data_IF_625892635353
#
_entry.id   IF_625892635353
#
_cell.length_a   1.000
_cell.length_b   1.000
_cell.length_c   1.000
_cell.angle_alpha   90.00
_cell.angle_beta   90.00
_cell.angle_gamma   90.00
#
_symmetry.space_group_name_H-M   'P 1'
#
loop_
_entity.id
_entity.type
_entity.pdbx_description
1 polymer ?
#
# COMPACT_ATOMS: atom_id res chain seq x y z
N UNK A 1 -3.57 -25.52 36.65
CA UNK A 1 -3.78 -25.64 35.33
C UNK A 1 -3.89 -24.68 34.49
N UNK A 2 -3.40 -23.72 33.29
CA UNK A 2 -3.16 -22.66 33.04
C UNK A 2 -4.51 -22.27 31.80
N UNK A 3 -5.26 -21.89 32.24
CA UNK A 3 -6.51 -21.62 31.20
C UNK A 3 -6.21 -21.14 29.70
N UNK A 4 -6.65 -21.87 28.83
CA UNK A 4 -6.67 -21.30 27.15
C UNK A 4 -7.43 -20.04 26.89
N UNK A 5 -6.51 -19.07 26.43
CA UNK A 5 -6.72 -17.90 26.20
C UNK A 5 -7.59 -17.82 25.02
N UNK A 6 -8.94 -17.51 25.08
CA UNK A 6 -9.59 -17.12 23.69
C UNK A 6 -9.12 -16.62 23.17
N UNK A 7 -8.87 -16.81 21.49
CA UNK A 7 -8.60 -15.35 21.12
C UNK A 7 -9.28 -14.48 20.02
N UNK A 8 -9.29 -13.43 20.50
CA UNK A 8 -10.68 -12.59 20.11
C UNK A 8 -11.05 -12.55 18.41
N UNK A 9 -12.20 -12.43 17.84
CA UNK A 9 -12.38 -12.78 16.73
C UNK A 9 -12.68 -11.50 16.03
N UNK A 10 -12.26 -11.20 15.12
CA UNK A 10 -12.67 -10.15 14.43
C UNK A 10 -14.65 -9.70 14.53
N UNK A 11 -14.97 -10.08 14.47
CA UNK A 11 -16.70 -10.15 15.25
C UNK A 11 -16.84 -9.93 16.69
N UNK A 12 -16.10 -10.19 17.62
CA UNK A 12 -16.04 -9.66 18.96
C UNK A 12 -15.46 -8.58 19.15
N UNK A 13 -14.07 -7.91 18.31
CA UNK A 13 -13.62 -6.62 17.65
C UNK A 13 -14.67 -5.79 17.22
N UNK A 14 -15.66 -6.58 16.32
CA UNK A 14 -16.51 -5.11 15.81
C UNK A 14 -17.75 -5.09 16.46
N UNK A 15 -18.16 -6.01 17.77
CA UNK A 15 -19.22 -5.81 19.07
C UNK A 15 -19.23 -5.49 19.88
N UNK A 16 -17.67 -4.87 20.63
CA UNK A 16 -17.00 -4.25 21.10
C UNK A 16 -17.31 -2.69 20.75
N UNK A 17 -16.90 -2.49 19.44
CA UNK A 17 -16.73 -0.71 19.13
C UNK A 17 -18.63 -0.29 18.90
N UNK A 18 -19.30 -1.45 18.74
CA UNK A 18 -20.80 -0.57 18.56
C UNK A 18 -21.32 -0.77 20.22
N UNK A 19 -20.78 -1.59 20.95
CA UNK A 19 -21.34 -1.27 22.40
C UNK A 19 -21.02 -0.14 23.31
N UNK A 20 -19.93 0.31 22.59
CA UNK A 20 -19.25 2.16 22.86
C UNK A 20 -20.09 2.91 22.30
N UNK A 21 -20.37 2.72 20.95
CA UNK A 21 -21.26 4.22 20.42
C UNK A 21 -22.69 3.88 20.91
N UNK A 22 -23.51 3.17 21.04
CA UNK A 22 -24.26 2.95 21.75
C UNK A 22 -24.35 3.55 23.30
N UNK A 23 -23.38 3.61 23.80
CA UNK A 23 -23.30 3.71 25.25
C UNK A 23 -23.28 5.61 25.02
N UNK A 24 -22.25 5.79 24.11
CA UNK A 24 -22.50 7.22 24.06
C UNK A 24 -23.67 7.80 23.67
N UNK A 25 -24.26 6.99 22.47
CA UNK A 25 -25.56 7.96 21.72
C UNK A 25 -26.56 8.03 22.55
N UNK A 26 -26.68 7.09 24.18
CA UNK A 26 -28.04 6.88 25.07
C UNK A 26 -27.18 8.40 25.66
N UNK A 27 -25.90 8.19 26.32
CA UNK A 27 -25.71 9.70 27.12
C UNK A 27 -26.04 11.09 26.99
N UNK A 28 -25.35 11.24 25.33
CA UNK A 28 -25.95 12.56 24.72
C UNK A 28 -27.41 12.83 24.42
N UNK A 29 -28.65 11.45 24.47
CA UNK A 29 -29.98 11.42 24.34
C UNK A 29 -30.26 12.15 25.65
N UNK A 30 -29.58 11.69 26.64
CA UNK A 30 -30.11 12.12 28.13
C UNK A 30 -29.98 13.69 28.76
N UNK A 31 -28.54 13.80 28.17
CA UNK A 31 -28.63 15.55 27.88
C UNK A 31 -29.36 16.90 27.44
N UNK A 32 -30.16 15.81 26.70
CA UNK A 32 -31.53 16.81 25.56
C UNK A 32 -32.86 16.36 26.37
N UNK A 33 -32.66 16.74 28.11
CA UNK A 33 -34.17 17.23 28.33
C UNK A 33 -34.81 18.29 27.45
N UNK A 34 -35.91 18.53 27.57
CA UNK A 34 -36.70 19.76 26.94
C UNK A 34 -36.74 20.74 28.26
N UNK A 35 -35.99 21.56 28.38
CA UNK A 35 -36.07 22.97 28.52
C UNK A 35 -36.74 23.96 27.69
N UNK A 36 -38.29 24.58 28.16
CA UNK A 36 -39.15 24.84 27.53
C UNK A 36 -38.83 25.84 26.96
N UNK A 37 -37.56 26.39 26.20
CA UNK A 37 -36.98 27.11 25.45
C UNK A 37 -37.23 27.19 23.79
N UNK A 38 -38.34 27.91 23.60
CA UNK A 38 -39.27 28.26 21.99
C UNK A 38 -38.02 28.62 21.08
N UNK A 39 -37.67 27.28 20.63
CA UNK A 39 -36.59 26.82 19.47
C UNK A 39 -36.98 27.51 17.91
N UNK A 40 -36.96 28.53 18.00
CA UNK A 40 -36.92 29.14 16.62
C UNK A 40 -35.88 28.84 15.53
N UNK A 41 -36.20 28.10 14.72
CA UNK A 41 -34.88 27.63 14.16
C UNK A 41 -34.45 28.61 13.03
N UNK A 42 -33.24 29.12 13.03
CA UNK A 42 -32.71 30.05 12.09
C UNK A 42 -32.43 29.28 10.85
N UNK A 43 -33.53 29.67 9.47
CA UNK A 43 -33.65 29.37 8.19
C UNK A 43 -32.25 29.31 7.75
N UNK A 44 -31.19 30.47 8.32
CA UNK A 44 -29.51 30.29 7.41
C UNK A 44 -28.96 29.53 7.65
N UNK A 45 -29.23 28.75 9.28
CA UNK A 45 -28.29 27.49 9.57
C UNK A 45 -28.71 26.08 9.42
N UNK A 46 -30.00 25.88 8.31
CA UNK A 46 -30.16 24.89 7.68
C UNK A 46 -29.17 24.15 7.04
N UNK A 47 -28.35 23.02 7.46
CA UNK A 47 -27.78 22.54 6.37
C UNK A 47 -28.49 21.98 5.36
N UNK A 48 -27.84 22.02 4.08
CA UNK A 48 -28.66 21.19 3.40
C UNK A 48 -28.81 19.49 3.34
N UNK A 49 -29.92 19.40 3.81
CA UNK A 49 -30.41 18.08 3.57
C UNK A 49 -30.25 17.24 2.39
N UNK A 50 -29.45 16.15 2.01
CA UNK A 50 -29.59 15.39 0.74
C UNK A 50 -30.24 14.66 0.91
N UNK A 51 -31.14 14.51 -0.13
CA UNK A 51 -31.82 13.61 -0.42
C UNK A 51 -31.57 12.06 -0.46
N UNK A 52 -32.40 11.19 -0.04
CA UNK A 52 -32.17 9.34 -0.72
C UNK A 52 -31.12 9.64 -1.91
N UNK A 53 -32.11 9.78 -2.78
CA UNK A 53 -31.69 9.80 -4.40
C UNK A 53 -30.63 10.71 -4.60
N UNK A 54 -30.49 11.59 -4.02
CA UNK A 54 -29.12 12.66 -4.24
C UNK A 54 -27.37 11.59 -3.63
N UNK A 55 -27.97 11.44 -2.26
CA UNK A 55 -27.20 10.03 -1.64
C UNK A 55 -26.98 9.20 -2.47
N UNK A 56 -27.69 8.42 -3.06
CA UNK A 56 -27.59 7.23 -3.98
C UNK A 56 -26.66 7.49 -5.30
N UNK A 57 -27.48 8.84 -5.93
CA UNK A 57 -26.68 9.15 -6.84
C UNK A 57 -24.97 9.61 -6.69
N UNK A 58 -24.70 10.49 -6.07
CA UNK A 58 -23.23 10.45 -5.14
C UNK A 58 -22.33 9.62 -4.68
N UNK A 59 -23.62 8.31 -4.14
CA UNK A 59 -22.46 6.79 -4.15
C UNK A 59 -22.17 6.54 -5.26
N UNK A 60 -22.86 6.32 -6.31
CA UNK A 60 -22.65 5.91 -7.70
C UNK A 60 -21.39 6.67 -8.73
N UNK A 61 -21.79 7.77 -8.37
CA UNK A 61 -20.82 8.66 -9.30
C UNK A 61 -19.47 8.75 -8.18
N UNK A 62 -19.36 8.72 -6.49
CA UNK A 62 -18.15 8.07 -6.02
C UNK A 62 -17.32 7.26 -6.95
N UNK A 63 -18.27 6.06 -7.02
CA UNK A 63 -17.74 4.87 -7.27
C UNK A 63 -17.54 4.62 -9.10
N UNK A 64 -17.87 5.16 -9.88
CA UNK A 64 -18.09 5.81 -11.29
C UNK A 64 -16.27 6.69 -11.57
N UNK A 65 -16.28 7.51 -10.36
CA UNK A 65 -15.48 7.90 -10.62
C UNK A 65 -14.09 7.86 -9.69
N UNK A 66 -13.99 6.71 -9.04
CA UNK A 66 -13.12 5.95 -8.65
C UNK A 66 -12.49 4.91 -9.06
N UNK A 67 -13.17 4.39 -10.55
CA UNK A 67 -13.07 3.44 -11.43
C UNK A 67 -12.06 4.15 -12.70
N UNK A 68 -13.33 5.47 -13.12
CA UNK A 68 -12.22 6.35 -14.23
C UNK A 68 -11.07 6.78 -13.35
N UNK A 69 -11.11 7.86 -12.46
CA UNK A 69 -9.50 7.82 -12.17
C UNK A 69 -8.54 6.57 -12.37
N UNK A 70 -8.92 5.80 -12.29
CA UNK A 70 -8.22 4.35 -12.14
C UNK A 70 -7.82 3.81 -13.45
N UNK A 71 -8.61 4.18 -14.49
CA UNK A 71 -8.11 3.99 -15.36
C UNK A 71 -6.75 4.96 -16.33
N UNK A 72 -7.09 6.22 -15.96
CA UNK A 72 -6.10 6.87 -16.67
C UNK A 72 -4.96 7.86 -15.84
N UNK A 73 -4.21 7.10 -15.08
CA UNK A 73 -2.93 7.35 -13.96
C UNK A 73 -2.50 5.73 -13.65
N UNK A 74 -1.31 5.42 -14.64
CA UNK A 74 -0.61 4.41 -14.22
C UNK A 74 -0.31 4.00 -12.78
N UNK A 75 -0.84 2.94 -12.08
CA UNK A 75 -0.30 1.89 -11.20
C UNK A 75 -0.97 0.62 -11.12
N UNK A 76 0.35 -0.50 -11.23
CA UNK A 76 0.07 -2.05 -10.51
C UNK A 76 -0.89 -2.23 -9.19
N UNK A 77 -2.49 -1.66 -9.60
CA UNK A 77 -3.27 -1.99 -8.39
C UNK A 77 -4.64 -2.44 -8.55
N UNK A 78 -4.98 -3.10 -9.17
CA UNK A 78 -6.80 -3.42 -9.56
C UNK A 78 -6.74 -4.97 -8.96
N UNK A 79 -5.62 -5.23 -8.67
CA UNK A 79 -6.15 -6.78 -7.77
C UNK A 79 -5.50 -6.56 -6.66
N UNK A 80 -6.66 -6.95 -5.49
CA UNK A 80 -6.55 -7.08 -3.88
C UNK A 80 -5.63 -8.25 -3.50
N UNK A 81 -4.70 -7.60 -2.04
CA UNK A 81 -3.67 -8.77 -1.83
C UNK A 81 -4.17 -9.82 -1.79
N UNK A 82 -5.49 -10.11 -1.63
CA UNK A 82 -6.38 -11.90 -1.64
C UNK A 82 -6.30 -12.32 -3.20
N UNK A 83 -6.72 -11.32 -4.26
CA UNK A 83 -7.19 -11.62 -5.28
C UNK A 83 -5.71 -12.15 -5.93
N UNK A 84 -4.55 -11.35 -5.86
CA UNK A 84 -3.10 -12.03 -6.14
C UNK A 84 -2.52 -13.00 -5.30
N UNK A 85 -3.24 -13.72 -4.03
CA UNK A 85 -2.36 -14.34 -3.73
C UNK A 85 -3.15 -15.65 -4.02
N UNK A 86 -4.24 -15.60 -4.79
CA UNK A 86 -4.95 -16.51 -4.81
C UNK A 86 -4.57 -16.84 -6.44
N UNK A 87 -4.47 -15.95 -7.56
CA UNK A 87 -3.88 -15.96 -8.88
C UNK A 87 -2.44 -16.95 -8.70
N UNK A 88 -1.84 -16.28 -7.73
CA UNK A 88 -0.56 -16.98 -7.78
C UNK A 88 -0.38 -18.18 -7.18
N UNK A 89 -1.49 -18.76 -6.22
CA UNK A 89 -1.67 -19.90 -5.90
C UNK A 89 -1.93 -21.01 -7.06
N UNK A 90 -3.34 -20.41 -8.09
CA UNK A 90 -3.82 -21.56 -9.33
C UNK A 90 -2.43 -21.27 -10.46
N UNK A 91 -1.83 -20.42 -10.26
CA UNK A 91 -0.71 -20.81 -11.67
C UNK A 91 0.23 -21.39 -10.73
N UNK A 92 1.34 -21.67 -9.28
CA UNK A 92 1.89 -22.25 -8.52
C UNK A 92 1.20 -24.08 -8.96
N UNK A 93 -0.36 -24.12 -8.69
CA UNK A 93 -1.07 -25.71 -8.73
C UNK A 93 -0.89 -25.91 -10.08
N UNK A 94 -0.81 -24.90 -11.61
CA UNK A 94 -1.04 -25.19 -12.57
C UNK A 94 0.92 -25.60 -13.08
N UNK A 95 1.88 -24.73 -12.62
CA UNK A 95 3.05 -25.24 -12.62
C UNK A 95 3.76 -26.43 -12.09
N UNK A 96 2.71 -27.48 -10.49
CA UNK A 96 3.27 -28.61 -10.06
C UNK A 96 3.34 -29.68 -11.35
N UNK A 97 4.16 -30.37 -11.05
CA UNK A 97 4.33 -31.51 -11.74
C UNK A 97 3.13 -31.93 -11.99
N UNK A 98 1.95 -32.28 -12.73
CA UNK A 98 1.39 -33.57 -12.93
C UNK A 98 1.67 -34.30 -14.23
N UNK A 99 2.05 -35.57 -13.38
CA UNK A 99 2.44 -36.62 -14.01
C UNK A 99 0.83 -37.13 -14.99
N UNK A 100 -0.09 -36.80 -14.56
CA UNK A 100 -1.03 -37.58 -14.66
C UNK A 100 -1.42 -36.44 -16.54
N UNK A 101 -1.19 -35.44 -16.54
CA UNK A 101 -0.88 -34.62 -18.27
C UNK A 101 -0.33 -35.00 -18.79
N UNK A 102 1.12 -35.79 -18.50
CA UNK A 102 2.80 -36.43 -19.44
C UNK A 102 1.69 -37.43 -19.84
N UNK A 103 0.80 -37.96 -19.24
CA UNK A 103 0.42 -39.53 -19.68
C UNK A 103 -0.72 -39.30 -20.64
N UNK A 104 -1.28 -38.51 -19.94
CA UNK A 104 -2.72 -37.73 -21.20
C UNK A 104 -2.01 -37.14 -22.92
N UNK A 105 -0.58 -36.45 -22.42
CA UNK A 105 -0.33 -35.97 -24.34
C UNK A 105 1.23 -36.60 -24.88
N UNK A 106 1.09 -37.91 -24.02
CA UNK A 106 2.61 -38.79 -24.21
C UNK A 106 1.42 -39.68 -25.78
N UNK A 107 2.21 -39.05 -27.05
CA UNK A 107 2.02 -39.86 -28.08
C UNK A 107 1.80 -41.44 -27.39
N UNK A 108 0.65 -41.78 -28.16
CA UNK A 108 0.23 -43.34 -27.67
C UNK A 108 0.45 -44.35 -28.89
N UNK A 109 0.84 -43.88 -29.81
CA UNK A 109 1.62 -44.40 -30.73
C UNK A 109 3.66 -44.50 -31.28
N UNK A 110 3.69 -45.49 -30.38
CA UNK A 110 5.46 -45.50 -30.88
C UNK A 110 5.83 -45.47 -31.80
N UNK A 111 5.84 -44.45 -33.05
CA UNK A 111 7.14 -44.07 -34.37
C UNK A 111 6.78 -42.94 -34.70
N UNK A 112 7.93 -42.34 -35.05
CA UNK A 112 9.00 -40.99 -35.08
C UNK A 112 9.45 -39.91 -34.19
N UNK A 113 10.28 -40.61 -33.69
CA UNK A 113 11.36 -39.59 -33.24
C UNK A 113 11.85 -39.07 -34.69
N UNK A 114 11.04 -37.70 -34.76
CA UNK A 114 11.39 -37.11 -35.45
C UNK A 114 13.12 -36.92 -34.91
N UNK A 115 14.49 -36.85 -35.38
CA UNK A 115 15.45 -36.45 -35.26
C UNK A 115 16.17 -35.07 -35.11
N UNK A 116 15.04 -33.71 -35.52
CA UNK A 116 15.10 -32.54 -35.25
C UNK A 116 15.16 -31.91 -34.24
N UNK A 117 14.68 -32.36 -33.13
CA UNK A 117 14.48 -31.81 -31.51
C UNK A 117 16.17 -32.27 -31.11
N UNK A 118 17.13 -31.75 -31.74
CA UNK A 118 18.37 -31.34 -30.84
C UNK A 118 18.04 -30.73 -29.62
N UNK A 119 18.06 -31.28 -28.64
CA UNK A 119 18.22 -30.59 -27.81
C UNK A 119 18.74 -29.19 -27.78
N UNK A 120 18.02 -27.85 -27.53
CA UNK A 120 18.61 -26.39 -27.35
C UNK A 120 19.51 -26.69 -26.08
N UNK A 121 21.13 -26.63 -26.12
CA UNK A 121 21.98 -27.24 -25.08
C UNK A 121 22.23 -25.86 -24.76
N UNK A 122 21.95 -25.13 -23.35
CA UNK A 122 21.80 -23.61 -22.96
C UNK A 122 23.64 -23.60 -23.15
N UNK A 123 23.63 -22.93 -24.05
CA UNK A 123 25.08 -22.01 -24.44
C UNK A 123 25.23 -21.39 -23.07
N UNK A 124 25.97 -20.50 -22.09
CA UNK A 124 25.86 -19.27 -21.91
C UNK A 124 26.49 -18.83 -22.14
N UNK A 125 26.06 -17.35 -22.22
CA UNK A 125 27.05 -16.06 -23.16
C UNK A 125 28.46 -16.04 -22.23
N UNK A 126 29.37 -16.29 -23.17
CA UNK A 126 30.44 -15.99 -21.95
C UNK A 126 30.90 -14.94 -22.65
N UNK A 127 29.80 -13.99 -22.03
CA UNK A 127 30.41 -12.24 -22.15
C UNK A 127 30.86 -11.38 -21.13
N UNK A 128 32.07 -11.54 -21.68
CA UNK A 128 33.23 -10.80 -20.12
C UNK A 128 33.01 -9.62 -20.12
N UNK A 129 31.98 -8.82 -20.12
CA UNK A 129 31.51 -7.72 -19.62
C UNK A 129 30.12 -7.65 -18.86
N UNK A 130 30.67 -7.63 -17.71
CA UNK A 130 30.03 -7.13 -16.73
C UNK A 130 29.90 -5.02 -16.97
N UNK A 131 29.12 -4.88 -17.79
CA UNK A 131 29.10 -3.46 -17.52
C UNK A 131 28.16 -3.32 -16.46
N UNK A 132 28.86 -3.33 -14.93
CA UNK A 132 28.21 -2.71 -13.75
C UNK A 132 27.18 -2.10 -13.90
N UNK A 133 25.59 -2.06 -13.56
CA UNK A 133 24.72 -1.07 -13.90
C UNK A 133 25.08 -0.31 -12.52
N UNK A 134 25.78 0.68 -13.33
CA UNK A 134 26.01 1.49 -12.18
C UNK A 134 24.93 2.25 -11.24
N UNK A 135 23.49 1.86 -11.53
CA UNK A 135 22.55 1.89 -10.71
C UNK A 135 22.52 1.05 -9.31
N UNK A 136 23.28 1.68 -8.32
CA UNK A 136 22.87 1.10 -7.31
C UNK A 136 21.46 1.45 -6.20
N UNK A 137 20.43 0.49 -6.87
CA UNK A 137 19.19 0.29 -6.14
C UNK A 137 19.60 0.11 -4.84
N UNK A 138 19.98 1.42 -4.31
CA UNK A 138 20.10 1.92 -2.20
C UNK A 138 18.55 1.34 -1.88
N UNK A 139 18.60 0.89 -1.30
CA UNK A 139 16.99 1.12 -0.30
C UNK A 139 16.83 2.68 0.30
N UNK A 140 17.20 3.23 -0.59
CA UNK A 140 16.53 4.74 0.16
C UNK A 140 15.08 5.00 -0.11
N UNK A 141 14.79 5.92 0.83
CA UNK A 141 13.46 6.30 0.72
C UNK A 141 12.81 7.11 -0.32
N UNK A 142 11.63 6.78 -1.07
CA UNK A 142 11.37 7.38 -2.23
C UNK A 142 10.76 8.55 -1.62
N UNK A 143 11.25 10.41 -2.10
CA UNK A 143 10.33 10.88 -1.86
C UNK A 143 8.72 11.59 -2.22
N UNK A 144 8.65 10.58 -3.14
CA UNK A 144 7.12 11.02 -4.05
C UNK A 144 6.02 9.53 -3.32
N UNK A 145 6.77 9.26 -2.67
CA UNK A 145 5.61 8.23 -1.69
C UNK A 145 5.50 9.04 -0.14
N UNK A 146 4.34 9.38 0.31
CA UNK A 146 4.17 9.93 1.60
C UNK A 146 5.02 9.10 2.83
N UNK A 147 5.27 7.68 2.58
CA UNK A 147 6.01 7.06 3.82
C UNK A 147 7.17 7.38 3.29
N UNK A 148 7.90 7.39 2.16
CA UNK A 148 9.32 7.73 1.97
C UNK A 148 9.60 9.49 2.19
N UNK A 149 8.68 10.43 1.85
CA UNK A 149 8.92 11.63 2.39
C UNK A 149 8.80 11.69 3.48
N UNK A 150 7.97 11.17 4.54
CA UNK A 150 8.35 10.77 6.02
C UNK A 150 9.33 10.54 6.66
N UNK A 151 10.36 9.46 6.14
CA UNK A 151 11.38 9.07 6.33
C UNK A 151 12.37 10.09 6.25
N UNK A 152 12.33 10.53 4.76
CA UNK A 152 13.54 11.61 4.58
C UNK A 152 13.31 12.58 5.43
N UNK A 153 12.17 13.35 6.11
CA UNK A 153 11.89 14.20 6.95
C UNK A 153 12.33 14.14 8.35
N UNK A 154 12.40 12.78 8.59
CA UNK A 154 13.38 12.54 9.83
C UNK A 154 14.68 12.27 9.66
N UNK A 155 15.21 11.96 8.68
CA UNK A 155 16.30 11.85 8.95
C UNK A 155 17.05 13.46 8.67
N UNK A 156 16.59 14.30 7.75
CA UNK A 156 17.04 15.68 7.52
C UNK A 156 16.48 16.54 8.77
N UNK A 157 15.67 16.31 9.91
CA UNK A 157 15.61 16.94 11.01
C UNK A 157 16.71 16.41 11.80
N UNK A 158 17.16 15.03 11.78
CA UNK A 158 18.24 14.66 12.57
C UNK A 158 19.48 15.38 11.95
N UNK A 159 19.54 15.44 10.67
CA UNK A 159 21.02 16.29 9.69
C UNK A 159 21.00 17.83 10.41
N UNK A 160 19.99 18.47 10.52
CA UNK A 160 19.54 19.31 11.03
C UNK A 160 20.29 20.06 12.58
N UNK A 161 19.83 19.41 13.26
CA UNK A 161 20.17 18.93 14.74
C UNK A 161 21.57 18.65 14.77
N UNK A 162 22.01 17.93 13.77
CA UNK A 162 23.48 17.44 14.24
C UNK A 162 24.91 18.76 13.27
N UNK A 163 23.86 19.70 12.23
CA UNK A 163 24.48 21.02 12.17
C UNK A 163 24.22 21.85 13.22
N UNK A 164 23.46 21.95 13.98
CA UNK A 164 23.76 23.40 15.06
C UNK A 164 24.27 22.76 16.30
N UNK A 165 24.68 21.54 16.41
CA UNK A 165 25.79 21.15 17.21
C UNK A 165 26.99 20.95 16.77
N UNK A 166 27.22 21.58 15.44
CA UNK A 166 28.50 21.53 15.02
C UNK A 166 29.13 22.27 15.48
N UNK A 167 30.25 22.72 15.71
CA UNK A 167 31.26 24.16 16.58
C UNK A 167 31.42 24.69 15.10
N UNK A 168 32.22 24.35 14.34
CA UNK A 168 31.88 25.30 13.03
C UNK A 168 31.42 25.92 12.74
N UNK A 169 30.08 25.01 12.32
CA UNK A 169 28.88 26.06 11.82
C UNK A 169 28.51 27.35 13.15
N UNK A 170 28.64 26.75 14.40
CA UNK A 170 28.27 28.26 15.19
C UNK A 170 29.60 29.15 15.43
N UNK A 171 30.50 28.80 14.89
CA UNK A 171 31.00 29.60 14.54
C UNK A 171 31.25 30.65 13.52
N UNK A 172 31.31 29.83 12.22
CA UNK A 172 30.77 30.83 10.80
C UNK A 172 30.00 30.07 10.19
N UNK A 173 28.89 30.33 9.85
CA UNK A 173 28.11 29.37 9.06
C UNK A 173 27.79 28.79 8.03
N UNK A 174 28.62 30.47 7.64
CA UNK A 174 28.90 30.34 5.82
C UNK A 174 29.91 29.82 5.28
N UNK A 175 30.73 29.92 6.04
CA UNK A 175 32.30 28.93 5.82
C UNK A 175 31.84 27.44 5.86
N UNK A 176 31.43 27.00 7.24
CA UNK A 176 31.16 25.37 7.12
C UNK A 176 30.69 25.48 5.81
N UNK A 177 29.21 26.19 5.37
CA UNK A 177 28.78 25.08 4.66
C UNK A 177 29.48 25.92 3.04
N UNK A 178 30.05 26.15 3.27
CA UNK A 178 30.77 26.47 2.12
C UNK A 178 32.26 25.32 1.66
N UNK A 179 32.64 24.73 3.04
CA UNK A 179 33.21 23.65 2.86
C UNK A 179 32.99 22.84 2.89
N UNK A 180 31.35 22.09 3.48
CA UNK A 180 30.66 21.26 3.47
C UNK A 180 30.12 20.75 1.95
N UNK A 181 29.87 21.94 1.70
CA UNK A 181 29.57 21.90 -0.21
C UNK A 181 30.67 21.28 -0.92
N UNK A 182 31.86 21.94 -0.60
CA UNK A 182 33.14 21.69 -1.06
C UNK A 182 33.74 19.96 -1.13
N UNK A 183 33.22 19.43 0.16
CA UNK A 183 33.33 18.23 0.51
C UNK A 183 32.50 17.13 -0.43
N UNK A 184 31.83 17.63 -0.28
CA UNK A 184 30.13 17.03 -1.01
C UNK A 184 30.26 16.64 -2.93
N UNK A 185 31.12 17.72 -3.42
CA UNK A 185 31.17 17.99 -5.23
C UNK A 185 32.54 16.84 -5.31
N UNK A 186 33.32 16.07 -4.43
CA UNK A 186 34.23 14.92 -4.29
C UNK A 186 33.70 14.15 -4.53
#
# INVERSE_FOLDING_TARGET
>A
MPGIKKKSSLRDKSNSRKAHLSSKISEFRNDTTPNDDTYHENPMLKLAKTTKKEKQQNKSDKFINHLMNKSTFNTSGTISKSALRRKKRKEKEQLKPKMNELLMNLPTDGNEINEQDKVTKIVRPNSTEYIKSSKLNLNRPNPTKSTGLKQIMKEEHKNFNNVLTNPDFRASPFDALKNAIKQNMK
#
